data_IF_352020580666
#
_entry.id   IF_352020580666
#
_cell.length_a   1.000
_cell.length_b   1.000
_cell.length_c   1.000
_cell.angle_alpha   90.00
_cell.angle_beta   90.00
_cell.angle_gamma   90.00
#
_symmetry.space_group_name_H-M   'P 1'
#
loop_
_entity.id
_entity.type
_entity.pdbx_description
1 polymer ?
#
# COMPACT_ATOMS: atom_id res chain seq x y z
N UNK A 1 -12.94 6.81 9.09
CA UNK A 1 -12.76 5.60 9.75
C UNK A 1 -11.91 4.95 10.29
N UNK A 2 -12.85 4.74 11.76
CA UNK A 2 -11.33 3.81 12.51
C UNK A 2 -11.24 2.45 11.95
N UNK A 3 -9.94 2.09 11.14
CA UNK A 3 -9.79 1.09 10.58
C UNK A 3 -8.68 0.70 11.48
N UNK A 4 -9.35 -0.93 11.49
CA UNK A 4 -8.56 -1.94 12.29
C UNK A 4 -7.10 -2.03 11.92
N UNK A 5 -6.65 -2.55 12.85
CA UNK A 5 -5.27 -2.93 12.69
C UNK A 5 -4.98 -3.91 12.28
N UNK A 6 -4.36 -4.38 11.19
CA UNK A 6 -4.41 -6.07 10.87
C UNK A 6 -2.61 -6.41 11.49
N UNK A 7 -2.92 -6.81 12.83
CA UNK A 7 -1.85 -7.15 13.44
C UNK A 7 -1.54 -8.53 13.33
N UNK A 8 -2.46 -9.51 12.92
CA UNK A 8 -2.28 -10.86 12.46
C UNK A 8 -1.01 -10.81 11.16
N UNK A 9 -1.21 -9.72 10.76
CA UNK A 9 -0.51 -9.91 9.29
C UNK A 9 0.62 -9.44 9.22
N UNK A 10 0.80 -8.33 9.94
CA UNK A 10 1.42 -7.24 9.77
C UNK A 10 2.64 -6.73 11.12
N UNK A 11 2.15 -7.65 12.34
CA UNK A 11 2.60 -7.46 13.41
C UNK A 11 1.63 -5.92 14.52
N UNK A 12 1.50 -6.46 15.69
CA UNK A 12 1.12 -5.12 16.33
C UNK A 12 2.09 -3.81 16.30
N UNK A 13 3.19 -3.57 15.98
CA UNK A 13 3.68 -2.41 15.90
C UNK A 13 3.93 -2.30 13.95
N UNK A 14 3.26 -3.12 13.60
CA UNK A 14 2.31 -3.22 11.75
C UNK A 14 4.19 -3.05 10.89
N UNK A 15 5.32 -3.45 11.57
CA UNK A 15 6.77 -4.41 10.97
C UNK A 15 7.23 -5.73 11.14
N UNK A 16 6.15 -6.07 11.52
CA UNK A 16 6.04 -8.00 12.11
C UNK A 16 7.45 -7.97 13.39
N UNK A 17 6.69 -7.11 14.28
CA UNK A 17 7.68 -6.91 15.56
C UNK A 17 8.87 -6.91 15.96
N UNK A 18 9.50 -5.97 14.47
CA UNK A 18 10.97 -5.96 14.24
C UNK A 18 10.77 -4.66 14.65
N UNK A 19 12.43 -4.40 15.68
CA UNK A 19 12.43 -3.00 16.88
C UNK A 19 13.32 -2.18 15.41
N UNK A 20 12.88 -1.27 15.46
CA UNK A 20 13.41 0.22 14.91
C UNK A 20 13.74 1.15 15.20
N UNK A 21 15.02 2.10 15.06
CA UNK A 21 15.25 3.10 15.43
C UNK A 21 14.38 3.88 15.53
N UNK A 22 14.26 4.64 16.49
CA UNK A 22 13.04 6.07 16.38
C UNK A 22 13.89 7.04 15.45
N UNK A 23 12.96 7.60 14.69
CA UNK A 23 13.27 8.93 13.55
C UNK A 23 13.77 9.66 14.27
N UNK A 24 14.81 10.68 13.90
CA UNK A 24 15.01 11.73 14.35
C UNK A 24 14.43 12.88 13.67
N UNK A 25 13.84 12.51 12.58
CA UNK A 25 12.97 13.57 12.31
C UNK A 25 11.47 13.41 12.91
N UNK A 26 10.73 14.83 12.79
CA UNK A 26 9.71 14.86 13.30
C UNK A 26 8.33 14.95 12.28
N UNK A 27 7.38 14.00 12.45
CA UNK A 27 6.36 14.33 11.98
C UNK A 27 6.02 15.93 11.60
N UNK A 28 5.66 15.72 9.79
CA UNK A 28 4.91 17.17 9.67
C UNK A 28 3.68 17.62 10.15
N UNK A 29 3.72 19.17 9.94
CA UNK A 29 2.47 19.69 11.06
C UNK A 29 1.28 19.62 9.19
N UNK A 30 1.63 19.81 8.36
CA UNK A 30 0.40 19.32 7.37
C UNK A 30 -0.03 18.20 7.75
N UNK A 31 -1.37 18.34 7.04
CA UNK A 31 -1.92 17.41 7.21
C UNK A 31 -1.72 16.25 5.92
N UNK A 32 -2.01 14.91 5.33
CA UNK A 32 -1.79 14.28 4.16
C UNK A 32 -2.80 14.92 2.81
N UNK A 33 -4.14 15.11 3.67
CA UNK A 33 -4.81 15.81 2.29
C UNK A 33 -4.08 17.36 1.92
N UNK A 34 -3.98 18.40 3.03
CA UNK A 34 -2.99 19.17 2.15
C UNK A 34 -1.75 19.38 1.62
N UNK A 35 -1.16 17.90 1.90
CA UNK A 35 0.17 17.76 1.15
C UNK A 35 -0.28 17.45 -0.09
N UNK A 36 -1.15 16.66 -0.39
CA UNK A 36 -2.03 16.46 -1.49
C UNK A 36 -2.26 17.47 -2.72
N UNK A 37 -2.84 18.43 -2.08
CA UNK A 37 -3.31 19.61 -2.69
C UNK A 37 -1.90 20.26 -3.22
N UNK A 38 -1.62 20.81 -2.12
CA UNK A 38 -0.03 21.51 -2.28
C UNK A 38 0.89 21.17 -3.28
N UNK A 39 1.14 19.54 -3.55
CA UNK A 39 1.94 18.75 -4.38
C UNK A 39 1.25 19.04 -5.44
N UNK A 40 0.08 18.65 -5.84
CA UNK A 40 -1.15 18.82 -7.13
C UNK A 40 -0.96 20.02 -8.03
N UNK A 41 -0.78 20.99 -7.16
CA UNK A 41 -0.77 22.78 -7.69
C UNK A 41 1.14 22.59 -7.85
N UNK A 42 2.17 22.53 -7.33
CA UNK A 42 3.35 22.57 -7.29
C UNK A 42 3.78 21.83 -8.67
N UNK A 43 3.62 20.29 -8.77
CA UNK A 43 4.16 19.85 -9.54
C UNK A 43 3.23 19.37 -11.02
N UNK A 44 1.80 19.26 -10.91
CA UNK A 44 1.22 19.49 -11.74
C UNK A 44 1.78 18.29 -12.40
N UNK A 45 1.00 17.97 -14.09
CA UNK A 45 1.17 16.64 -14.33
C UNK A 45 2.49 15.87 -14.55
N UNK A 46 3.60 16.49 -13.73
CA UNK A 46 4.49 15.91 -12.94
C UNK A 46 3.95 14.63 -12.22
N UNK A 47 3.20 14.94 -11.28
CA UNK A 47 3.09 14.46 -9.66
C UNK A 47 2.45 13.32 -10.24
N UNK A 48 2.95 12.04 -9.65
CA UNK A 48 2.56 10.65 -10.03
C UNK A 48 2.20 10.10 -8.35
N UNK A 49 1.10 9.40 -8.09
CA UNK A 49 0.81 8.85 -6.91
C UNK A 49 0.76 7.69 -6.57
N UNK A 50 1.05 7.27 -6.07
CA UNK A 50 1.09 5.17 -5.57
C UNK A 50 0.04 5.47 -3.98
N UNK A 51 -0.82 5.39 -4.09
CA UNK A 51 -1.27 5.28 -3.06
C UNK A 51 -1.56 3.32 -2.61
N UNK A 52 -0.80 3.30 -1.49
CA UNK A 52 -0.32 1.55 -1.41
C UNK A 52 -1.26 1.59 0.43
N UNK A 53 -2.51 2.19 0.59
CA UNK A 53 -3.25 1.96 1.26
C UNK A 53 -4.78 2.32 1.01
N UNK A 54 -5.52 2.43 2.06
CA UNK A 54 -6.86 2.79 1.78
C UNK A 54 -7.33 4.09 1.45
N UNK A 55 -7.79 4.53 -0.36
CA UNK A 55 -8.00 6.01 -0.39
C UNK A 55 -8.06 7.26 0.33
N UNK A 56 -8.18 6.96 1.08
CA UNK A 56 -9.39 8.36 2.00
C UNK A 56 -8.66 9.50 2.22
N UNK A 57 -7.38 9.52 1.66
CA UNK A 57 -6.79 10.95 1.72
C UNK A 57 -6.97 11.46 0.39
N UNK A 58 -6.86 10.50 -0.75
CA UNK A 58 -6.96 10.65 -1.95
C UNK A 58 -8.28 11.80 -2.15
N UNK A 59 -9.17 10.98 -1.57
CA UNK A 59 -10.83 10.90 -1.81
C UNK A 59 -11.02 12.54 -1.44
N UNK A 60 -10.53 12.75 0.23
CA UNK A 60 -10.69 13.45 0.83
C UNK A 60 -10.06 15.24 0.12
N UNK A 61 -8.56 14.95 -0.55
CA UNK A 61 -8.21 15.87 -1.29
C UNK A 61 -8.79 16.37 -2.47
N UNK A 62 -9.35 15.33 -2.98
CA UNK A 62 -10.35 15.31 -4.03
C UNK A 62 -11.51 16.48 -3.79
N UNK A 63 -12.23 15.96 -2.63
CA UNK A 63 -13.31 16.75 -2.15
C UNK A 63 -13.38 17.91 -1.63
N UNK A 64 -12.30 18.18 -1.31
CA UNK A 64 -11.48 19.99 -0.74
C UNK A 64 -11.20 20.89 -1.95
N UNK A 65 -10.53 19.90 -2.95
CA UNK A 65 -9.58 20.67 -4.10
C UNK A 65 -10.47 19.68 -5.56
N UNK A 66 -11.18 20.38 -5.58
CA UNK A 66 -11.41 19.39 -7.10
C UNK A 66 -11.01 19.80 -8.67
N UNK A 67 -10.22 20.56 -8.34
CA UNK A 67 -9.04 20.91 -9.48
C UNK A 67 -7.87 20.36 -9.46
N UNK A 68 -7.55 19.60 -8.41
CA UNK A 68 -6.35 18.41 -8.67
C UNK A 68 -6.66 17.62 -9.50
N UNK A 69 -7.90 17.07 -9.72
CA UNK A 69 -8.29 15.96 -10.81
C UNK A 69 -7.25 16.54 -12.03
N UNK A 70 -7.09 17.76 -12.43
CA UNK A 70 -6.91 17.78 -13.69
C UNK A 70 -5.12 18.35 -13.72
N UNK A 71 -4.95 18.31 -12.16
CA UNK A 71 -3.31 18.43 -12.51
C UNK A 71 -2.66 17.47 -11.92
N UNK A 72 -3.03 16.45 -11.70
CA UNK A 72 -2.57 15.03 -11.03
C UNK A 72 -1.94 14.15 -13.04
N UNK A 73 -0.85 13.67 -12.75
CA UNK A 73 -0.52 13.38 -13.50
C UNK A 73 -0.87 11.80 -14.06
N UNK A 74 -0.75 10.70 -12.99
CA UNK A 74 -1.51 9.61 -12.90
C UNK A 74 -1.35 8.94 -11.44
N UNK A 75 -2.06 8.13 -11.06
CA UNK A 75 -2.36 7.29 -9.78
C UNK A 75 -2.52 6.17 -10.39
N UNK A 76 -0.96 5.47 -10.09
CA UNK A 76 -1.10 3.91 -9.69
C UNK A 76 -1.22 3.46 -8.25
N UNK A 77 -2.66 3.05 -8.11
CA UNK A 77 -2.48 2.53 -6.62
C UNK A 77 -2.62 0.69 -6.65
N UNK A 78 -2.27 0.47 -5.72
CA UNK A 78 -2.92 -0.82 -4.75
C UNK A 78 -3.90 -1.27 -4.49
N UNK A 79 -4.31 -2.45 -4.81
CA UNK A 79 -5.87 -2.15 -4.67
C UNK A 79 -6.87 -3.52 -4.98
N UNK A 80 -7.66 -3.44 -4.99
CA UNK A 80 -8.66 -4.24 -5.45
C UNK A 80 -8.20 -5.87 -5.85
N UNK A 81 -9.62 -6.59 -6.00
CA UNK A 81 -9.31 -7.91 -7.04
C UNK A 81 -10.55 -8.36 -7.95
N UNK A 82 -10.56 -7.85 -9.03
CA UNK A 82 -11.59 -7.87 -10.04
C UNK A 82 -12.08 -9.30 -10.70
N UNK A 83 -10.96 -10.21 -11.18
CA UNK A 83 -11.27 -11.48 -11.48
C UNK A 83 -10.63 -12.29 -10.53
N UNK A 84 -10.17 -12.24 -9.77
CA UNK A 84 -9.85 -13.01 -8.35
C UNK A 84 -10.39 -13.21 -7.41
N UNK A 85 -10.51 -14.05 -6.16
CA UNK A 85 -11.29 -13.78 -5.02
C UNK A 85 -10.60 -12.71 -3.95
N UNK A 86 -11.08 -12.12 -3.19
CA UNK A 86 -10.58 -11.28 -2.17
C UNK A 86 -9.71 -11.39 -1.09
N UNK A 87 -9.03 -10.69 -0.43
CA UNK A 87 -7.87 -11.32 0.66
C UNK A 87 -8.52 -11.20 1.97
N UNK A 88 -9.93 -10.37 2.56
CA UNK A 88 -10.51 -9.83 3.59
C UNK A 88 -11.63 -10.80 3.89
N UNK A 89 -12.53 -10.24 2.22
CA UNK A 89 -13.82 -11.35 2.25
C UNK A 89 -13.62 -12.43 0.78
N UNK A 90 -14.58 -13.40 0.45
CA UNK A 90 -14.39 -13.78 -0.62
C UNK A 90 -14.22 -12.85 -1.80
N UNK A 91 -14.47 -11.52 -1.85
CA UNK A 91 -15.21 -10.46 -2.93
C UNK A 91 -14.85 -9.17 -2.67
N UNK A 92 -13.44 -8.94 -1.86
CA UNK A 92 -13.31 -7.71 -0.97
C UNK A 92 -11.71 -7.97 -1.23
N UNK A 93 -10.98 -7.23 -1.57
CA UNK A 93 -9.14 -6.91 -1.40
C UNK A 93 -9.09 -5.92 -0.02
N UNK A 94 -8.12 -6.04 0.69
CA UNK A 94 -7.99 -5.34 1.93
C UNK A 94 -8.25 -3.02 1.98
N UNK A 95 -7.39 -3.15 0.66
CA UNK A 95 -7.03 -1.37 0.91
C UNK A 95 -8.51 -1.03 0.31
N UNK A 96 -9.33 -1.41 -0.54
CA UNK A 96 -10.54 -0.74 -1.15
C UNK A 96 -11.85 -1.25 -0.04
N UNK A 97 -11.73 -2.62 0.78
CA UNK A 97 -12.59 -2.42 1.85
C UNK A 97 -12.09 -1.59 3.14
N UNK A 98 -11.15 -1.18 3.44
CA UNK A 98 -11.02 -0.05 4.60
C UNK A 98 -12.01 1.14 4.11
N UNK A 99 -12.31 1.05 3.53
CA UNK A 99 -12.97 2.77 2.64
C UNK A 99 -13.62 2.56 1.46
N UNK A 100 -14.58 1.69 0.68
CA UNK A 100 -15.29 1.82 0.32
C UNK A 100 -15.70 2.73 -1.00
N UNK A 101 -16.55 3.72 0.40
CA UNK A 101 -16.86 5.12 -0.12
C UNK A 101 -15.60 5.96 -0.81
N UNK A 102 -14.85 6.32 0.08
CA UNK A 102 -13.21 6.86 -0.30
C UNK A 102 -12.80 6.28 -2.14
N UNK A 103 -13.08 5.08 -2.36
CA UNK A 103 -12.38 4.15 -3.00
C UNK A 103 -13.96 4.44 -4.58
N UNK A 104 -14.74 4.73 -4.33
CA UNK A 104 -16.10 4.99 -5.96
C UNK A 104 -15.45 6.49 -5.85
N UNK A 105 -14.99 7.16 -5.06
CA UNK A 105 -14.77 8.45 -5.25
C UNK A 105 -14.32 9.06 -6.50
N UNK A 106 -12.76 8.13 -5.94
CA UNK A 106 -11.81 8.01 -6.87
C UNK A 106 -11.69 7.57 -7.77
N UNK A 107 -12.24 6.24 -8.00
CA UNK A 107 -12.79 5.63 -9.15
C UNK A 107 -13.81 6.55 -10.08
N UNK A 108 -14.47 7.42 -9.75
CA UNK A 108 -15.16 8.39 -10.44
C UNK A 108 -15.31 9.63 -11.32
N UNK A 109 -13.83 9.92 -9.97
CA UNK A 109 -12.75 10.90 -10.99
C UNK A 109 -12.52 10.89 -12.23
N UNK A 110 -12.06 11.97 -12.69
CA UNK A 110 -11.37 11.78 -13.81
C UNK A 110 -9.94 11.22 -13.63
N UNK A 111 -9.38 11.15 -12.77
CA UNK A 111 -8.14 10.66 -12.75
C UNK A 111 -7.76 9.52 -13.50
N UNK A 112 -6.49 10.13 -14.42
CA UNK A 112 -5.46 9.49 -15.09
C UNK A 112 -4.85 7.67 -13.98
N UNK A 113 -6.18 6.71 -14.31
CA UNK A 113 -5.69 5.48 -12.65
C UNK A 113 -5.27 4.49 -13.61
N UNK A 114 -4.60 3.56 -12.91
CA UNK A 114 -4.07 2.01 -12.95
C UNK A 114 -4.49 1.84 -11.64
N UNK A 115 -5.26 0.46 -11.66
CA UNK A 115 -5.65 -0.39 -10.26
C UNK A 115 -4.40 -1.43 -10.67
N UNK A 116 -4.16 -1.66 -9.87
CA UNK A 116 -2.94 -2.72 -9.07
C UNK A 116 -3.25 -3.97 -8.36
N UNK A 117 -4.63 -4.51 -8.85
CA UNK A 117 -5.09 -5.58 -7.95
C UNK A 117 -4.28 -7.16 -7.41
N UNK A 118 -5.45 -7.64 -6.62
CA UNK A 118 -4.63 -8.96 -6.21
C UNK A 118 -4.69 -10.28 -7.54
N UNK A 119 -5.23 -10.18 -8.72
CA UNK A 119 -4.78 -10.28 -10.06
C UNK A 119 -3.58 -10.42 -10.63
N UNK A 120 -3.01 -9.23 -10.65
CA UNK A 120 -1.20 -9.50 -10.47
C UNK A 120 -0.72 -9.58 -9.77
N UNK A 121 -0.98 -8.74 -8.42
CA UNK A 121 0.13 -9.04 -6.68
C UNK A 121 0.19 -10.60 -6.76
N UNK A 122 -0.94 -11.15 -6.85
CA UNK A 122 -0.77 -12.39 -6.25
C UNK A 122 0.12 -13.49 -7.15
N UNK A 123 0.33 -13.24 -8.14
CA UNK A 123 1.32 -13.76 -8.87
C UNK A 123 3.02 -13.32 -8.83
N UNK A 124 3.60 -12.41 -8.31
CA UNK A 124 4.51 -11.99 -7.69
C UNK A 124 4.99 -12.39 -6.48
N UNK A 125 5.85 -12.71 -6.20
CA UNK A 125 5.85 -13.52 -4.64
C UNK A 125 7.24 -13.54 -4.12
N UNK A 126 7.95 -13.15 -2.99
CA UNK A 126 9.02 -13.03 -2.63
C UNK A 126 9.00 -14.36 -1.42
N UNK A 127 9.98 -15.19 -1.35
CA UNK A 127 10.21 -16.38 -0.55
C UNK A 127 11.42 -16.03 0.43
N UNK A 128 11.39 -16.70 1.21
CA UNK A 128 12.47 -17.06 2.04
C UNK A 128 14.03 -17.02 1.73
N UNK A 129 14.46 -17.45 -0.07
CA UNK A 129 15.57 -17.42 -0.53
C UNK A 129 15.55 -16.45 -0.95
N UNK A 130 14.67 -15.08 -1.02
CA UNK A 130 14.91 -13.96 -1.31
C UNK A 130 15.37 -13.07 -0.41
N UNK A 131 14.52 -13.12 1.19
CA UNK A 131 14.93 -12.23 2.12
C UNK A 131 16.78 -12.96 2.77
N UNK A 132 16.76 -14.36 2.70
CA UNK A 132 18.12 -14.68 2.48
C UNK A 132 19.32 -14.02 1.92
N UNK A 133 19.07 -13.78 0.70
CA UNK A 133 19.85 -13.00 0.01
C UNK A 133 20.25 -11.39 0.11
N UNK A 134 19.08 -10.42 0.83
CA UNK A 134 19.03 -9.29 1.55
C UNK A 134 19.95 -9.66 2.90
N UNK A 135 19.97 -10.48 3.62
CA UNK A 135 20.69 -10.77 4.79
C UNK A 135 22.25 -10.60 4.67
N UNK A 136 22.79 -11.30 3.12
CA UNK A 136 24.19 -11.77 2.69
C UNK A 136 24.55 -10.35 2.28
N UNK A 137 23.73 -9.50 1.88
CA UNK A 137 24.42 -7.66 1.40
C UNK A 137 25.37 -7.10 2.28
N UNK A 138 24.83 -8.08 3.88
CA UNK A 138 25.85 -7.36 4.81
C UNK A 138 25.34 -6.03 5.39
N UNK A 139 24.08 -5.45 4.99
CA UNK A 139 23.35 -4.53 5.47
C UNK A 139 22.48 -4.12 6.82
N UNK A 140 22.28 -3.26 7.43
CA UNK A 140 21.60 -3.16 8.22
C UNK A 140 19.62 -2.77 7.87
N UNK A 141 19.48 -2.17 6.35
CA UNK A 141 18.57 -2.28 6.02
C UNK A 141 17.96 -3.64 5.52
N UNK A 142 19.00 -4.28 4.74
CA UNK A 142 18.57 -5.51 4.29
C UNK A 142 18.91 -6.59 5.41
N UNK A 143 19.37 -6.57 6.55
CA UNK A 143 18.64 -7.54 7.93
C UNK A 143 17.12 -7.21 8.09
N UNK A 144 17.14 -5.86 8.17
CA UNK A 144 15.53 -5.72 8.83
C UNK A 144 14.37 -5.51 7.70
N UNK A 145 14.87 -5.33 6.84
CA UNK A 145 13.47 -5.72 5.88
C UNK A 145 13.47 -7.41 5.58
N UNK A 146 14.91 -7.98 5.53
CA UNK A 146 14.50 -9.91 6.00
C UNK A 146 13.88 -10.03 6.71
N UNK A 147 14.22 -9.36 8.14
CA UNK A 147 13.00 -9.69 9.31
C UNK A 147 11.73 -9.57 9.25
N UNK A 148 11.07 -8.29 8.52
CA UNK A 148 9.92 -7.57 8.56
C UNK A 148 9.33 -8.77 7.54
N UNK A 149 10.14 -8.95 6.12
CA UNK A 149 9.30 -10.02 5.32
C UNK A 149 8.86 -11.47 5.87
N UNK A 150 10.44 -11.77 6.29
CA UNK A 150 9.72 -13.15 6.98
C UNK A 150 8.68 -13.41 7.82
N UNK A 151 8.45 -12.22 8.30
CA UNK A 151 7.11 -12.40 9.48
C UNK A 151 6.15 -12.03 8.46
N UNK A 152 6.09 -11.56 7.40
CA UNK A 152 4.97 -11.37 6.51
C UNK A 152 4.63 -12.70 5.82
N UNK A 153 6.13 -13.22 5.18
CA UNK A 153 5.78 -14.99 4.72
C UNK A 153 5.23 -15.90 5.17
N UNK A 154 5.46 -15.68 7.07
CA UNK A 154 5.01 -16.58 7.91
C UNK A 154 3.26 -16.43 8.07
N UNK A 155 2.98 -15.25 7.88
CA UNK A 155 1.36 -14.72 8.35
C UNK A 155 0.67 -15.39 6.82
N UNK A 156 1.70 -15.46 5.27
CA UNK A 156 0.84 -16.10 4.48
C UNK A 156 0.73 -17.42 4.37
N UNK A 157 2.07 -18.10 4.81
CA UNK A 157 1.23 -19.66 5.32
C UNK A 157 0.18 -20.26 6.12
N UNK A 158 -0.21 -18.95 7.03
CA UNK A 158 -1.47 -19.49 7.73
C UNK A 158 -2.70 -18.93 6.35
N UNK A 159 -2.90 -18.00 5.78
CA UNK A 159 -3.91 -17.46 4.97
C UNK A 159 -3.85 -18.01 3.95
N UNK A 160 -2.84 -17.97 3.14
CA UNK A 160 -2.73 -18.39 2.03
C UNK A 160 -1.50 -19.20 1.47
N UNK A 161 -1.72 -20.21 2.06
CA UNK A 161 -0.19 -21.86 1.76
C UNK A 161 0.08 -22.11 0.61
N UNK A 162 -1.04 -21.49 -0.61
CA UNK A 162 -0.95 -22.31 -1.83
C UNK A 162 -0.13 -21.47 -2.63
N UNK A 163 0.26 -20.17 -1.72
CA UNK A 163 1.55 -19.39 -2.79
C UNK A 163 2.79 -19.63 -2.66
N UNK A 164 3.16 -20.26 -1.21
CA UNK A 164 5.03 -20.72 -1.33
C UNK A 164 5.57 -19.55 -1.01
N UNK A 165 4.73 -18.25 -0.77
CA UNK A 165 5.67 -17.22 -0.58
C UNK A 165 4.77 -15.79 -0.05
N UNK A 166 5.19 -14.60 0.06
CA UNK A 166 4.09 -13.37 0.13
C UNK A 166 4.45 -12.70 -1.03
N UNK A 167 3.23 -12.30 -0.98
CA UNK A 167 2.79 -11.30 -2.32
C UNK A 167 3.60 -10.44 -1.91
N UNK A 168 4.14 -9.39 -3.59
CA UNK A 168 4.07 -8.09 -3.39
C UNK A 168 3.41 -7.84 -3.80
N UNK A 169 2.82 -6.61 -3.21
CA UNK A 169 1.61 -5.67 -3.61
C UNK A 169 2.11 -4.37 -3.74
N UNK A 170 2.25 -3.42 -3.15
CA UNK A 170 2.77 -2.63 -3.05
C UNK A 170 3.89 -2.44 -4.36
N UNK A 171 4.43 -2.60 -3.56
CA UNK A 171 6.07 -3.14 -4.94
C UNK A 171 5.98 -2.88 -6.32
N UNK A 172 4.54 -4.04 -6.97
CA UNK A 172 4.64 -4.25 -7.65
C UNK A 172 3.30 -3.09 -8.48
N UNK A 173 2.49 -1.78 -7.56
CA UNK A 173 2.60 -1.00 -7.82
C UNK A 173 3.08 -0.08 -8.29
N UNK A 174 4.74 0.36 -7.28
CA UNK A 174 5.14 1.20 -7.45
C UNK A 174 6.39 0.74 -8.75
#
# INVERSE_FOLDING_TARGET
SVMPISAQIHGKNGVGEVELKKAKRQIEKMSGVDFFIEAAHKYQGRLLIVPTGPLTNLAAAIKKDPSIVDLIGHVTLMGGALTVPGNVTPVTEANINQDPEAADEVFRSNLPLTMIGLDVTTRTLLTKEDTKKWRELGTVAGEKYADITDYYIDAYKITSPHLGGCALHDPLAA
#
